data_IF_990622584782
#
_entry.id   IF_990622584782
#
_cell.length_a   1.000
_cell.length_b   1.000
_cell.length_c   1.000
_cell.angle_alpha   90.00
_cell.angle_beta   90.00
_cell.angle_gamma   90.00
#
_symmetry.space_group_name_H-M   'P 1'
#
loop_
_entity.id
_entity.type
_entity.pdbx_description
1 polymer ?
#
# COMPACT_ATOMS: atom_id res chain seq x y z
N UNK A 1 -6.60 -10.49 0.18
CA UNK A 1 -5.24 -11.27 -0.45
C UNK A 1 -4.35 -11.41 -0.01
N UNK A 2 -3.10 -11.77 -0.51
CA UNK A 2 -2.00 -11.90 0.04
C UNK A 2 -0.95 -11.93 -0.62
N UNK A 3 0.43 -10.84 -0.08
CA UNK A 3 1.80 -10.71 -0.78
C UNK A 3 2.58 -11.37 0.08
N UNK A 4 3.33 -12.00 -0.36
CA UNK A 4 5.27 -12.09 0.23
C UNK A 4 6.15 -10.56 -0.12
N UNK A 5 6.55 -10.20 0.72
CA UNK A 5 7.69 -9.12 0.45
C UNK A 5 9.32 -9.49 0.90
N UNK A 6 10.23 -9.11 -0.21
CA UNK A 6 11.83 -9.74 0.21
C UNK A 6 12.06 -8.32 -0.32
N UNK A 7 12.79 -7.56 1.37
CA UNK A 7 13.27 -6.44 0.81
C UNK A 7 14.88 -6.96 -0.04
N UNK A 8 15.33 -5.95 -1.11
CA UNK A 8 16.31 -5.66 -1.90
C UNK A 8 16.69 -4.02 -1.65
N UNK A 9 17.56 -4.33 -2.49
CA UNK A 9 18.70 -3.00 -2.72
C UNK A 9 17.91 -2.70 -3.68
N UNK A 10 17.15 -1.02 -3.31
CA UNK A 10 16.90 -0.09 -4.07
C UNK A 10 15.43 0.02 -3.21
N UNK A 11 14.54 -0.71 -3.06
CA UNK A 11 13.10 -0.63 -2.52
C UNK A 11 13.33 0.74 -1.65
N UNK A 12 13.87 1.38 -0.73
CA UNK A 12 13.49 2.17 -0.03
C UNK A 12 13.25 3.08 -1.24
N UNK A 13 14.22 3.44 -2.31
CA UNK A 13 13.79 4.91 -2.99
C UNK A 13 12.79 4.89 -3.97
N UNK A 14 12.17 3.37 -4.39
CA UNK A 14 10.70 3.46 -4.89
C UNK A 14 9.50 3.45 -4.04
N UNK A 15 10.09 2.88 -2.92
CA UNK A 15 8.97 3.04 -1.88
C UNK A 15 9.04 4.99 -1.60
N UNK A 16 10.00 5.11 -1.53
CA UNK A 16 9.90 6.84 -1.37
C UNK A 16 9.24 7.55 -2.56
N UNK A 17 9.32 7.27 -3.49
CA UNK A 17 8.98 7.75 -5.23
C UNK A 17 7.29 7.50 -5.17
N UNK A 18 6.79 6.36 -5.09
CA UNK A 18 5.28 6.17 -4.72
C UNK A 18 4.95 6.70 -3.11
N UNK A 19 5.16 7.04 -1.93
CA UNK A 19 4.65 7.63 -1.24
C UNK A 19 4.83 9.14 -1.87
N UNK A 20 5.89 9.97 -2.05
CA UNK A 20 5.30 11.67 -2.97
C UNK A 20 4.36 11.14 -3.69
N UNK A 21 3.89 10.09 -4.56
CA UNK A 21 2.94 11.01 -5.40
C UNK A 21 1.93 10.50 -4.49
N UNK A 22 1.34 9.39 -3.67
CA UNK A 22 0.25 9.49 -2.20
C UNK A 22 0.01 10.86 -1.68
N UNK A 23 1.29 10.69 -1.63
CA UNK A 23 1.21 12.27 -0.26
C UNK A 23 0.80 13.70 -1.26
N UNK A 24 0.90 13.76 -2.63
CA UNK A 24 0.35 14.96 -3.55
C UNK A 24 -1.02 14.30 -3.81
N UNK A 25 -1.74 13.38 -3.15
CA UNK A 25 -3.07 12.94 -4.00
C UNK A 25 -4.01 13.54 -3.07
N UNK A 26 -5.24 14.09 -3.15
CA UNK A 26 -6.37 14.23 -2.03
C UNK A 26 -6.91 12.95 -1.56
N UNK A 27 -7.54 13.01 -0.27
CA UNK A 27 -8.03 12.07 0.68
C UNK A 27 -8.69 11.42 -0.56
N UNK A 28 -9.56 11.83 -1.37
CA UNK A 28 -10.67 11.17 -1.94
C UNK A 28 -9.46 9.50 -3.31
N UNK A 29 -8.81 10.97 -3.93
CA UNK A 29 -7.72 9.69 -4.62
C UNK A 29 -7.45 8.48 -4.08
N UNK A 30 -7.00 8.92 -3.13
CA UNK A 30 -6.13 7.65 -2.07
C UNK A 30 -6.85 6.69 -1.90
N UNK A 31 -7.82 6.80 -1.49
CA UNK A 31 -9.07 6.28 -1.18
C UNK A 31 -9.70 5.35 -2.74
N UNK A 32 -9.67 6.29 -3.79
CA UNK A 32 -10.07 5.54 -4.98
C UNK A 32 -8.92 4.50 -5.47
N UNK A 33 -7.49 5.06 -5.16
CA UNK A 33 -6.46 4.11 -5.63
C UNK A 33 -6.60 2.67 -5.11
N UNK A 34 -6.78 2.86 -3.91
CA UNK A 34 -6.78 1.83 -2.55
C UNK A 34 -7.96 0.84 -3.26
N UNK A 35 -8.89 1.82 -3.47
CA UNK A 35 -10.03 0.48 -4.25
C UNK A 35 -10.28 0.13 -5.28
N UNK A 36 -9.41 1.05 -6.54
CA UNK A 36 -9.06 -0.25 -7.60
C UNK A 36 -7.81 -0.91 -7.12
N UNK A 37 -6.92 -1.19 -5.58
CA UNK A 37 -6.17 -1.98 -5.76
C UNK A 37 -6.96 -3.22 -5.47
N UNK A 38 -8.12 -2.73 -4.15
CA UNK A 38 -8.62 -3.89 -3.87
C UNK A 38 -9.49 -4.79 -5.37
N UNK A 39 -10.60 -3.97 -6.05
CA UNK A 39 -10.35 -4.82 -7.03
C UNK A 39 -9.98 -5.34 -8.55
N UNK A 40 -8.26 -5.04 -8.58
CA UNK A 40 -7.69 -5.76 -9.52
C UNK A 40 -6.87 -6.68 -9.05
N UNK A 41 -6.90 -6.63 -7.29
CA UNK A 41 -6.26 -7.76 -7.02
C UNK A 41 -4.79 -7.65 -6.83
N UNK A 42 -4.23 -8.28 -6.08
CA UNK A 42 -2.93 -8.75 -6.14
C UNK A 42 -2.13 -9.61 -6.45
N UNK A 43 -1.30 -9.57 -7.64
CA UNK A 43 -1.08 -10.43 -8.95
C UNK A 43 0.55 -10.84 -8.34
N UNK A 44 0.98 -10.38 -7.21
CA UNK A 44 2.52 -11.58 -7.65
C UNK A 44 3.87 -10.52 -7.26
N UNK A 45 3.72 -9.17 -7.89
CA UNK A 45 4.40 -8.46 -8.53
C UNK A 45 5.42 -7.46 -7.28
N UNK A 46 6.29 -7.81 -7.38
CA UNK A 46 7.44 -7.40 -6.25
C UNK A 46 7.11 -5.46 -6.24
N UNK A 47 6.73 -4.56 -7.55
CA UNK A 47 6.40 -3.22 -7.21
C UNK A 47 5.12 -2.94 -6.40
N UNK A 48 4.40 -3.72 -6.70
CA UNK A 48 2.61 -3.88 -5.82
C UNK A 48 3.33 -3.97 -4.52
N UNK A 49 3.49 -4.40 -4.21
CA UNK A 49 3.87 -5.10 -2.83
C UNK A 49 4.81 -3.27 -1.95
N UNK A 50 5.95 -2.81 -2.91
CA UNK A 50 6.43 -1.85 -2.62
C UNK A 50 5.40 -0.62 -2.44
N UNK A 51 4.62 -0.61 -3.75
CA UNK A 51 3.49 0.51 -3.85
C UNK A 51 2.23 0.50 -2.37
N UNK A 52 2.13 -0.69 -2.10
CA UNK A 52 0.95 -1.17 -0.89
C UNK A 52 1.59 -0.51 0.49
N UNK A 53 2.92 -0.95 0.61
CA UNK A 53 3.89 -0.59 1.74
C UNK A 53 3.70 0.86 1.65
N UNK A 54 4.37 1.76 0.83
CA UNK A 54 3.72 3.11 0.68
C UNK A 54 2.61 3.44 0.91
N UNK A 55 1.40 3.20 0.22
CA UNK A 55 0.15 3.47 0.59
C UNK A 55 -0.41 3.65 1.11
N UNK A 56 0.21 2.17 2.15
CA UNK A 56 0.11 2.05 3.81
C UNK A 56 0.43 3.23 4.83
N UNK A 57 1.92 3.58 4.73
CA UNK A 57 2.01 4.58 5.14
C UNK A 57 1.77 6.10 4.93
N UNK A 58 1.28 6.06 3.74
CA UNK A 58 0.24 7.65 3.15
C UNK A 58 -1.01 7.38 4.36
N UNK A 59 -1.67 6.30 4.31
CA UNK A 59 -3.19 6.34 4.80
C UNK A 59 -2.70 5.94 6.53
N UNK A 60 -1.72 5.58 7.25
CA UNK A 60 -1.09 5.91 8.31
C UNK A 60 -0.58 7.45 8.86
N UNK A 61 -0.40 8.22 7.86
CA UNK A 61 -0.17 9.55 8.22
C UNK A 61 -1.54 10.33 8.03
N UNK A 62 -2.04 10.42 7.21
CA UNK A 62 -3.25 10.89 7.26
C UNK A 62 -4.89 10.67 8.11
N UNK A 63 -4.72 9.17 8.33
CA UNK A 63 -5.73 8.83 8.68
C UNK A 63 -5.56 7.79 10.20
N UNK A 64 -3.92 7.85 10.65
CA UNK A 64 -3.57 7.46 12.19
C UNK A 64 -4.26 5.91 11.59
N UNK A 65 -4.47 5.21 11.05
CA UNK A 65 -5.10 4.26 9.99
C UNK A 65 -4.66 3.66 8.81
N UNK A 66 -4.43 2.28 8.93
CA UNK A 66 -4.37 1.68 7.25
C UNK A 66 -5.63 0.61 7.15
N UNK A 67 -5.69 0.48 6.10
CA UNK A 67 -6.52 -0.87 5.31
C UNK A 67 -5.62 -2.38 5.02
N UNK A 68 -4.37 -1.60 4.81
CA UNK A 68 -2.99 -2.76 4.57
C UNK A 68 -2.55 -3.13 5.81
N UNK A 69 -2.48 -4.74 6.21
CA UNK A 69 -1.69 -4.87 7.22
C UNK A 69 -0.89 -5.49 6.69
N UNK A 70 0.26 -5.86 7.83
CA UNK A 70 1.32 -6.57 7.69
C UNK A 70 1.48 -8.15 8.46
N UNK A 71 1.24 -8.95 8.29
CA UNK A 71 0.98 -10.34 9.03
C UNK A 71 3.27 -10.71 8.52
N UNK A 72 3.33 -11.61 10.08
CA UNK A 72 4.48 -12.07 9.53
C UNK A 72 5.09 -12.67 8.52
N UNK A 73 6.43 -12.36 8.71
CA UNK A 73 7.64 -12.58 7.61
C UNK A 73 6.77 -11.53 6.22
N UNK A 74 6.43 -10.79 6.10
CA UNK A 74 6.22 -9.81 4.86
C UNK A 74 5.55 -9.96 4.25
N UNK A 75 3.83 -10.20 4.70
CA UNK A 75 3.00 -10.86 4.24
C UNK A 75 2.08 -9.91 3.84
N UNK A 76 1.42 -8.99 2.68
CA UNK A 76 0.48 -7.77 2.59
C UNK A 76 -0.54 -8.13 2.64
N UNK A 77 -1.29 -7.57 3.61
CA UNK A 77 -3.17 -7.96 3.43
C UNK A 77 -3.79 -6.44 2.91
N UNK A 78 -4.75 -6.80 1.86
CA UNK A 78 -5.73 -5.92 1.79
C UNK A 78 -6.97 -6.25 2.31
N UNK A 79 -7.57 -5.58 3.33
CA UNK A 79 -8.87 -5.68 3.41
C UNK A 79 -10.19 -5.34 3.19
N UNK A 80 -11.16 -5.82 2.79
CA UNK A 80 -12.23 -4.97 2.19
C UNK A 80 -13.04 -4.19 2.95
N UNK A 81 -12.98 -4.16 4.19
CA UNK A 81 -13.78 -2.88 4.84
C UNK A 81 -12.80 -2.28 5.72
N UNK A 82 -12.44 -0.91 5.03
CA UNK A 82 -12.02 -0.02 5.69
C UNK A 82 -12.91 0.92 5.72
N UNK A 83 -13.52 1.87 6.81
CA UNK A 83 -13.98 2.74 7.24
C UNK A 83 -13.35 3.94 8.37
N UNK A 84 -13.42 4.94 7.32
CA UNK A 84 -12.49 6.19 8.00
C UNK A 84 -13.08 7.15 9.12
#
# INVERSE_FOLDING_TARGET
MQQYYSRRQGDSQEISGFLESFEKMSNSELIESYKSALKLGIVGVHAQGLRLLAMRLAFIRRFNKSPIEFTDNCIIRISDCFEI
#
